data_IF_073386270106
#
_entry.id   IF_073386270106
#
_cell.length_a   1.000
_cell.length_b   1.000
_cell.length_c   1.000
_cell.angle_alpha   90.00
_cell.angle_beta   90.00
_cell.angle_gamma   90.00
#
_symmetry.space_group_name_H-M   'P 1'
#
loop_
_entity.id
_entity.type
_entity.pdbx_description
1 polymer ?
#
# COMPACT_ATOMS: atom_id res chain seq x y z
N UNK A 1 -4.23 5.79 -19.66
CA UNK A 1 -4.47 4.15 -18.45
C UNK A 1 -3.28 5.48 -17.25
N UNK A 2 -4.65 5.52 -16.01
CA UNK A 2 -4.53 6.38 -14.76
C UNK A 2 -3.58 5.39 -13.78
N UNK A 3 -1.96 5.84 -13.36
CA UNK A 3 -1.66 4.44 -12.73
C UNK A 3 -0.62 5.89 -11.94
N UNK A 4 0.10 5.47 -10.50
CA UNK A 4 0.72 5.59 -9.69
C UNK A 4 1.93 5.63 -9.53
N UNK A 5 2.70 5.97 -10.41
CA UNK A 5 3.98 5.67 -10.41
C UNK A 5 5.23 6.34 -9.12
N UNK A 6 5.27 5.15 -8.15
CA UNK A 6 6.50 5.61 -7.40
C UNK A 6 7.73 5.65 -7.60
N UNK A 7 8.35 5.83 -8.65
CA UNK A 7 9.42 6.71 -9.60
C UNK A 7 9.66 7.70 -9.24
N UNK A 8 8.37 8.67 -9.55
CA UNK A 8 8.15 9.90 -9.03
C UNK A 8 8.79 10.25 -7.64
N UNK A 9 7.85 9.86 -6.72
CA UNK A 9 8.95 9.74 -5.28
C UNK A 9 10.20 9.08 -4.93
N UNK A 10 10.66 8.38 -5.37
CA UNK A 10 11.98 7.30 -5.36
C UNK A 10 13.20 8.41 -6.17
N UNK A 11 12.65 8.77 -7.39
CA UNK A 11 13.75 9.72 -8.18
C UNK A 11 13.77 11.56 -7.23
N UNK A 12 12.77 11.85 -6.19
CA UNK A 12 12.39 13.09 -5.25
C UNK A 12 13.52 13.10 -4.32
N UNK A 13 13.21 11.72 -3.42
CA UNK A 13 13.62 11.33 -2.03
C UNK A 13 14.86 10.25 -2.08
N UNK A 14 15.64 9.76 -2.81
CA UNK A 14 16.45 8.85 -3.52
C UNK A 14 17.16 8.44 -2.37
N UNK A 15 17.61 9.33 -1.52
CA UNK A 15 18.19 9.20 0.01
C UNK A 15 17.48 8.80 0.50
N UNK A 16 15.77 8.89 0.99
CA UNK A 16 15.30 7.56 2.07
C UNK A 16 14.38 6.71 1.64
N UNK A 17 14.22 7.02 -0.02
CA UNK A 17 12.92 5.84 -0.53
C UNK A 17 13.42 5.30 -1.83
N UNK A 18 12.98 3.83 -1.77
CA UNK A 18 13.27 2.87 -2.76
C UNK A 18 12.55 1.95 -3.05
N UNK A 19 12.49 1.41 -3.93
CA UNK A 19 11.92 0.07 -4.23
C UNK A 19 12.29 -1.38 -3.29
N UNK A 20 13.24 -0.75 -2.48
CA UNK A 20 13.59 -2.16 -1.42
C UNK A 20 13.10 -1.70 -0.08
N UNK A 21 11.95 -0.03 0.31
CA UNK A 21 11.55 -0.38 1.67
C UNK A 21 10.63 0.41 1.23
N UNK A 22 9.81 0.74 0.56
CA UNK A 22 8.64 1.34 0.38
C UNK A 22 7.44 0.49 -0.05
N UNK A 23 6.40 0.37 0.06
CA UNK A 23 5.37 -0.45 0.26
C UNK A 23 3.84 0.27 -0.03
N UNK A 24 2.97 0.19 -0.96
CA UNK A 24 1.80 1.00 -1.48
C UNK A 24 0.60 0.64 -0.96
N UNK A 25 -0.37 0.77 -0.15
CA UNK A 25 -1.40 0.04 -0.42
C UNK A 25 -2.70 0.43 -1.07
N UNK A 26 -3.21 0.24 -1.96
CA UNK A 26 -4.57 0.90 -2.56
C UNK A 26 -5.30 -1.02 -3.54
N UNK A 27 -6.77 -0.41 -3.08
CA UNK A 27 -7.51 -0.93 -3.24
C UNK A 27 -8.03 -1.27 -4.71
N UNK A 28 -7.16 -0.16 -5.58
CA UNK A 28 -7.75 -0.06 -7.27
C UNK A 28 -6.11 -1.27 -7.65
N UNK A 29 -5.96 -2.73 -8.04
CA UNK A 29 -4.63 -2.79 -8.85
C UNK A 29 -4.02 -2.46 -9.75
N UNK A 30 -4.69 -1.70 -10.76
CA UNK A 30 -3.88 -0.94 -11.88
C UNK A 30 -2.99 -0.04 -11.49
N UNK A 31 -3.41 0.93 -9.99
CA UNK A 31 -2.68 1.89 -9.69
C UNK A 31 -1.23 1.70 -9.33
N UNK A 32 -1.14 0.91 -9.19
CA UNK A 32 0.76 0.17 -9.02
C UNK A 32 0.78 -0.41 -9.89
N UNK A 33 0.75 -0.22 -11.55
CA UNK A 33 0.62 -1.34 -12.95
C UNK A 33 2.42 -1.21 -13.01
N UNK A 34 2.71 -0.09 -12.83
CA UNK A 34 4.48 0.42 -13.17
C UNK A 34 5.16 -0.13 -12.10
N UNK A 35 4.52 -0.41 -10.51
CA UNK A 35 5.51 -0.95 -9.45
C UNK A 35 4.62 -2.36 -8.84
N UNK A 36 4.72 -3.78 -9.66
CA UNK A 36 3.76 -4.05 -9.08
C UNK A 36 4.26 -5.00 -7.78
N UNK A 37 5.82 -5.06 -7.86
CA UNK A 37 6.23 -5.42 -6.70
C UNK A 37 6.32 -4.70 -4.69
N UNK A 38 5.83 -3.69 -5.64
CA UNK A 38 5.71 -2.44 -4.19
C UNK A 38 3.98 -2.26 -4.08
N UNK A 39 3.23 -2.99 -4.64
CA UNK A 39 2.15 -2.48 -4.62
C UNK A 39 1.53 -3.79 -3.06
N UNK A 40 0.28 -3.44 -2.73
CA UNK A 40 -0.08 -4.07 -1.72
C UNK A 40 -1.78 -4.28 -2.51
N UNK A 41 -2.51 -5.12 -2.87
CA UNK A 41 -4.10 -4.77 -2.75
C UNK A 41 -4.73 -4.65 -1.82
N UNK A 42 -5.24 -4.07 -1.40
CA UNK A 42 -6.39 -3.67 0.36
C UNK A 42 -7.69 -4.10 0.09
N UNK A 43 -8.52 -4.43 0.81
CA UNK A 43 -9.85 -4.84 1.15
C UNK A 43 -10.15 -3.31 0.88
N UNK A 44 -11.01 -2.84 0.13
CA UNK A 44 -12.09 -1.93 0.07
C UNK A 44 -13.13 -1.74 1.31
N UNK A 45 -12.98 -0.36 1.77
CA UNK A 45 -13.87 -0.42 2.80
C UNK A 45 -15.08 0.17 2.48
N UNK A 46 -16.29 -0.83 2.75
CA UNK A 46 -17.32 -0.50 2.16
C UNK A 46 -18.47 -0.42 2.83
N UNK A 47 -19.78 0.15 3.05
CA UNK A 47 -20.59 0.41 3.86
C UNK A 47 -20.36 0.40 5.52
N UNK A 48 -20.02 1.53 5.43
CA UNK A 48 -19.54 1.52 6.95
C UNK A 48 -20.33 1.59 7.77
N UNK A 49 -21.83 1.85 7.67
CA UNK A 49 -22.90 1.69 8.95
C UNK A 49 -23.06 -0.17 9.03
N UNK A 50 -22.64 -0.74 8.50
CA UNK A 50 -22.66 -2.07 8.33
C UNK A 50 -21.25 -2.56 9.19
N UNK A 51 -20.26 -2.40 8.60
CA UNK A 51 -18.89 -3.08 8.67
C UNK A 51 -17.69 -2.34 9.57
N UNK A 52 -17.98 -1.20 10.08
CA UNK A 52 -17.02 -0.29 11.20
C UNK A 52 -16.37 -1.39 12.25
N UNK A 53 -17.37 -2.38 12.73
CA UNK A 53 -17.29 -2.68 14.03
C UNK A 53 -16.79 -4.01 14.13
N UNK A 54 -16.84 -4.97 12.44
CA UNK A 54 -16.45 -6.00 11.89
C UNK A 54 -15.00 -6.13 10.91
N UNK A 55 -14.72 -4.61 10.25
CA UNK A 55 -13.27 -4.55 9.20
C UNK A 55 -11.94 -4.50 10.66
N UNK A 56 -11.08 -5.22 9.97
CA UNK A 56 -9.83 -5.07 10.87
C UNK A 56 -8.72 -5.65 9.83
N UNK A 57 -9.00 -5.15 8.82
CA UNK A 57 -8.18 -4.90 7.35
C UNK A 57 -6.64 -3.97 8.01
N UNK A 58 -7.01 -2.87 8.60
CA UNK A 58 -6.00 -1.73 8.53
C UNK A 58 -5.13 -2.60 10.72
N UNK A 59 -6.03 -3.22 11.34
CA UNK A 59 -5.68 -4.00 12.60
C UNK A 59 -4.11 -5.13 11.50
N UNK A 60 -4.97 -5.91 10.83
CA UNK A 60 -4.10 -6.49 10.09
C UNK A 60 -2.65 -6.21 9.61
N UNK A 61 -2.97 -5.08 9.06
CA UNK A 61 -2.06 -4.30 8.11
C UNK A 61 -1.01 -3.85 8.73
N UNK A 62 -1.16 -3.29 9.97
CA UNK A 62 0.02 -3.01 11.58
C UNK A 62 0.99 -3.97 11.20
N UNK A 63 -0.17 -5.10 11.70
CA UNK A 63 1.06 -6.32 12.40
C UNK A 63 2.00 -6.44 11.04
N UNK A 64 1.50 -6.53 10.15
CA UNK A 64 1.93 -6.87 8.56
C UNK A 64 3.44 -6.06 8.20
N UNK A 65 2.72 -4.74 8.37
CA UNK A 65 3.99 -3.72 8.60
C UNK A 65 4.48 -3.58 9.77
N UNK A 66 4.47 -4.10 10.73
CA UNK A 66 5.36 -4.46 11.56
C UNK A 66 6.64 -5.73 11.61
N UNK A 67 6.11 -6.45 10.78
CA UNK A 67 7.19 -7.90 10.79
C UNK A 67 7.87 -7.71 9.21
N UNK A 68 7.31 -6.93 8.37
CA UNK A 68 7.99 -6.33 7.21
C UNK A 68 9.24 -5.21 7.32
N UNK A 69 9.13 -4.32 8.50
CA UNK A 69 9.89 -3.64 8.87
C UNK A 69 11.13 -3.93 9.64
N UNK A 70 11.55 -5.04 9.76
CA UNK A 70 12.29 -5.86 10.53
C UNK A 70 13.49 -6.69 9.51
N UNK A 71 12.69 -6.91 8.10
CA UNK A 71 13.21 -7.09 7.26
C UNK A 71 14.38 -6.45 6.36
#
# INVERSE_FOLDING_TARGET
LQVKPLGVIWGKFSEYYSKKNTIMFDDIGRNFLMNPQNGLKIRPFMKAHLNRDKDKELLKLTQYLKEIAKL
#
